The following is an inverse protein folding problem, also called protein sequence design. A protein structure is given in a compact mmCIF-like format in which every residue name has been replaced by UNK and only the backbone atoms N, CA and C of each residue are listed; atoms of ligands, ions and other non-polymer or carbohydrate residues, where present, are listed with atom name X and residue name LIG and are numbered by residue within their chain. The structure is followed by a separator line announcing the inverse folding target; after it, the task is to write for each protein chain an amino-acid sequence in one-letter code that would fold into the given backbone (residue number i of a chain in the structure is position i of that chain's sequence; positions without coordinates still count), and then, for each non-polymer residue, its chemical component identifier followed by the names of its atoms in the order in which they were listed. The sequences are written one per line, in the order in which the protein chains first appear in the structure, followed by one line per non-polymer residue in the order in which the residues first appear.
data_IF_589018749612
#
_entry.id   IF_589018749612
#
_cell.length_a   1.000
_cell.length_b   1.000
_cell.length_c   1.000
_cell.angle_alpha   90.00
_cell.angle_beta   90.00
_cell.angle_gamma   90.00
#
_symmetry.space_group_name_H-M   'P 1'
#
loop_
_entity.id
_entity.type
_entity.pdbx_description
1 polymer ?
#
# COMPACT_ATOMS: atom_id res chain seq x y z
N UNK A 1 -7.34 7.10 10.91
CA UNK A 1 -6.34 5.83 10.12
C UNK A 1 -4.77 5.75 11.28
N UNK A 2 -4.76 4.45 11.16
CA UNK A 2 -3.29 4.13 11.75
C UNK A 2 -2.29 3.47 11.33
N UNK A 3 -1.03 3.73 10.99
CA UNK A 3 -0.15 3.42 10.03
C UNK A 3 1.55 3.17 10.84
N UNK A 4 1.37 2.04 10.75
CA UNK A 4 2.76 1.13 11.02
C UNK A 4 3.41 0.89 10.37
N UNK A 5 4.94 0.75 10.46
CA UNK A 5 5.74 0.47 9.75
C UNK A 5 6.93 -0.43 10.59
N UNK A 6 7.00 -1.74 10.30
CA UNK A 6 7.96 -2.59 11.16
C UNK A 6 9.06 -3.20 10.10
N UNK A 7 10.44 -2.67 9.82
CA UNK A 7 11.69 -3.12 9.13
C UNK A 7 12.19 -4.24 9.25
N UNK A 8 12.27 -5.11 10.22
CA UNK A 8 12.59 -6.35 10.03
C UNK A 8 11.62 -7.47 10.59
N UNK A 9 11.92 -8.78 10.09
CA UNK A 9 13.05 -9.15 9.54
C UNK A 9 12.65 -8.68 7.96
N UNK A 10 11.83 -8.35 7.14
CA UNK A 10 10.93 -8.06 6.51
C UNK A 10 10.39 -6.30 6.61
N UNK A 11 10.53 -5.45 5.77
CA UNK A 11 9.88 -4.54 6.25
C UNK A 11 8.37 -4.47 5.67
N UNK A 12 7.25 -4.46 6.38
CA UNK A 12 6.03 -4.69 6.23
C UNK A 12 5.37 -2.69 6.82
N UNK A 13 4.65 -2.53 6.20
CA UNK A 13 3.14 -1.58 6.38
C UNK A 13 2.19 -1.92 6.74
N UNK A 14 1.70 -1.68 7.65
CA UNK A 14 0.22 -1.51 8.12
C UNK A 14 -0.64 -0.52 8.29
N UNK A 15 -1.43 -1.14 7.67
CA UNK A 15 -2.82 0.00 7.38
C UNK A 15 -3.96 -0.01 8.06
N UNK A 16 -4.37 0.72 9.46
CA UNK A 16 -5.30 0.15 10.49
C UNK A 16 -6.24 1.29 10.80
N UNK A 17 -7.91 0.53 10.79
CA UNK A 17 -8.28 1.62 11.76
C UNK A 17 -9.66 1.67 10.51
N UNK A 18 -11.20 1.72 11.76
CA UNK A 18 -12.48 1.97 11.06
C UNK A 18 -12.88 2.94 9.62
N UNK A 19 -12.23 3.55 9.81
CA UNK A 19 -12.15 4.49 8.04
C UNK A 19 -11.66 4.08 6.79
N UNK A 20 -11.15 2.64 7.03
CA UNK A 20 -10.65 1.46 5.85
C UNK A 20 -11.53 0.72 5.11
N UNK A 21 -12.89 0.17 6.34
CA UNK A 21 -13.87 -0.15 5.59
C UNK A 21 -15.16 0.86 4.85
N UNK A 22 -15.13 2.44 5.60
CA UNK A 22 -16.04 3.09 4.43
C UNK A 22 -15.19 3.65 3.58
N UNK A 23 -13.98 3.48 3.26
CA UNK A 23 -13.40 3.84 2.25
C UNK A 23 -13.46 2.67 1.39
N UNK A 24 -14.07 1.51 1.31
CA UNK A 24 -14.42 0.34 0.42
C UNK A 24 -13.39 -0.84 0.84
N UNK A 25 -11.90 -0.48 1.68
CA UNK A 25 -11.45 -1.41 2.16
C UNK A 25 -11.82 -2.29 3.19
N UNK A 26 -12.61 -3.31 2.64
CA UNK A 26 -13.11 -4.61 3.76
C UNK A 26 -12.52 -5.84 3.46
N UNK A 27 -12.73 -6.87 4.96
CA UNK A 27 -11.99 -7.94 4.88
C UNK A 27 -12.56 -8.74 3.07
N UNK A 28 -10.86 -9.16 2.81
CA UNK A 28 -11.36 -10.20 1.65
C UNK A 28 -11.32 -9.16 0.24
N UNK A 29 -11.58 -7.77 0.49
CA UNK A 29 -11.35 -7.01 -1.02
C UNK A 29 -9.91 -7.19 -1.60
N UNK A 30 -10.12 -7.92 -2.68
CA UNK A 30 -8.90 -7.55 -3.44
C UNK A 30 -8.29 -6.40 -4.00
N UNK A 31 -6.64 -5.85 -3.78
CA UNK A 31 -6.10 -5.12 -3.98
C UNK A 31 -4.86 -5.13 -5.38
N UNK A 32 -5.11 -4.00 -5.77
CA UNK A 32 -3.90 -3.28 -6.75
C UNK A 32 -2.90 -2.62 -6.28
N UNK A 33 -1.82 -3.15 -6.06
CA UNK A 33 -0.70 -2.32 -5.60
C UNK A 33 -0.05 -1.95 -6.63
N UNK A 34 0.48 -0.37 -7.08
CA UNK A 34 0.83 0.07 -7.99
C UNK A 34 2.35 1.41 -7.74
N UNK A 35 3.54 0.84 -7.73
CA UNK A 35 4.36 1.56 -7.73
C UNK A 35 5.00 2.64 -8.84
N UNK A 36 4.52 3.95 -8.56
CA UNK A 36 4.59 5.20 -9.52
C UNK A 36 5.14 6.48 -8.81
N UNK A 37 6.48 6.97 -9.46
CA UNK A 37 6.98 8.29 -9.10
C UNK A 37 7.03 8.05 -7.81
N UNK A 38 7.49 7.40 -6.83
CA UNK A 38 7.97 7.29 -5.69
C UNK A 38 6.43 7.33 -4.68
N UNK A 39 5.57 7.00 -5.33
CA UNK A 39 4.06 7.15 -4.73
C UNK A 39 3.77 5.60 -4.74
N UNK A 40 3.38 5.14 -3.73
CA UNK A 40 2.53 3.93 -3.71
C UNK A 40 0.79 4.24 -3.81
N UNK A 41 0.40 3.62 -4.66
CA UNK A 41 -1.54 3.03 -4.84
C UNK A 41 -1.92 2.10 -4.68
N UNK A 42 -2.47 1.57 -3.55
CA UNK A 42 -3.36 1.01 -3.53
C UNK A 42 -5.19 0.74 -3.41
N UNK A 43 -5.31 0.34 -5.13
CA UNK A 43 -6.49 0.38 -4.90
C UNK A 43 -7.41 -0.90 -5.23
N UNK A 44 -8.68 -0.64 -4.37
CA UNK A 44 -9.83 -1.76 -4.37
C UNK A 44 -9.84 -2.20 -5.59
N UNK A 45 -9.99 -3.79 -6.32
CA UNK A 45 -10.46 -4.11 -7.40
C UNK A 45 -11.87 -4.65 -6.97
N UNK A 46 -12.94 -4.57 -7.81
CA UNK A 46 -14.34 -4.84 -7.88
C UNK A 46 -14.66 -5.73 -8.27
N UNK A 47 -13.90 -6.42 -9.68
CA UNK A 47 -14.17 -7.41 -10.78
C UNK A 47 -13.54 -8.44 -10.89
N UNK A 48 -13.71 -9.35 -10.98
CA UNK A 48 -12.59 -10.87 -11.37
C UNK A 48 -11.66 -10.79 -12.70
N UNK A 49 -12.56 -10.45 -13.44
CA UNK A 49 -11.88 -10.11 -14.81
C UNK A 49 -10.66 -9.47 -14.53
N UNK A 50 -10.64 -7.82 -13.99
CA UNK A 50 -9.37 -7.09 -13.52
C UNK A 50 -8.25 -7.72 -12.88
N UNK A 51 -8.73 -8.53 -11.46
CA UNK A 51 -8.33 -9.09 -10.71
C UNK A 51 -7.23 -10.33 -10.96
N UNK A 52 -7.55 -11.09 -12.08
CA UNK A 52 -7.21 -12.80 -12.82
C UNK A 52 -6.03 -11.60 -14.26
N UNK A 53 -6.33 -10.70 -14.43
CA UNK A 53 -5.39 -9.56 -15.43
C UNK A 53 -4.33 -9.00 -14.39
N UNK A 54 -4.63 -9.27 -13.09
CA UNK A 54 -3.48 -8.28 -12.19
C UNK A 54 -2.75 -9.07 -11.76
N UNK A 55 -3.31 -10.35 -11.43
CA UNK A 55 -2.48 -10.99 -10.66
C UNK A 55 -1.28 -11.94 -12.11
N UNK A 56 -1.96 -11.62 -12.80
CA UNK A 56 -0.92 -12.05 -14.45
C UNK A 56 0.02 -11.12 -14.17
N UNK A 57 0.09 -10.03 -14.51
CA UNK A 57 0.98 -8.55 -14.60
C UNK A 57 1.32 -8.50 -13.67
N UNK A 58 1.38 -8.81 -12.26
CA UNK A 58 2.52 -8.80 -11.15
C UNK A 58 2.96 -9.26 -11.26
N UNK A 59 3.26 -10.94 -11.88
CA UNK A 59 4.23 -11.41 -11.97
C UNK A 59 5.31 -11.17 -13.00
N UNK A 60 4.99 -10.36 -13.64
CA UNK A 60 5.95 -9.57 -15.08
C UNK A 60 6.46 -8.77 -14.44
N UNK A 61 5.99 -7.67 -13.68
CA UNK A 61 5.98 -6.30 -13.48
C UNK A 61 6.66 -6.06 -12.33
N UNK A 62 7.53 -5.60 -11.44
CA UNK A 62 8.25 -5.41 -10.48
C UNK A 62 7.29 -3.92 -9.74
N UNK A 63 6.70 -3.16 -10.35
CA UNK A 63 5.89 -2.34 -9.87
C UNK A 63 4.59 -1.95 -9.54
N UNK A 64 4.41 -3.85 -9.91
CA UNK A 64 2.63 -3.86 -9.65
C UNK A 64 2.45 -4.87 -8.78
N UNK A 65 1.75 -5.15 -7.90
CA UNK A 65 1.42 -5.75 -6.96
C UNK A 65 -0.38 -5.99 -7.10
N UNK A 66 -0.03 -7.69 -6.65
CA UNK A 66 -1.40 -8.35 -6.03
C UNK A 66 -1.63 -8.31 -4.66
N UNK A 67 -2.67 -7.80 -3.94
CA UNK A 67 -3.06 -8.28 -2.26
C UNK A 67 -4.08 -8.22 -1.72
N UNK A 68 -4.58 -8.66 -0.22
CA UNK A 68 -5.88 -8.70 -0.09
C UNK A 68 -6.20 -8.06 1.27
N UNK A 69 -7.09 -7.38 1.45
CA UNK A 69 -7.28 -6.73 2.94
C UNK A 69 -7.41 -8.14 3.62
N UNK A 70 -6.43 -8.23 4.75
CA UNK A 70 -6.68 -8.68 5.97
C UNK A 70 -7.62 -9.53 6.31
N UNK A 71 -8.13 -10.41 7.08
CA UNK A 71 -9.23 -11.03 8.15
C UNK A 71 -9.90 -10.01 8.65
N UNK A 72 -8.55 -9.60 9.42
CA UNK A 72 -8.86 -8.00 10.61
C UNK A 72 -9.22 -6.79 9.94
N UNK A 73 -9.35 -7.15 8.86
CA UNK A 73 -9.44 -5.38 7.88
C UNK A 73 -8.62 -4.60 7.75
N UNK A 74 -7.55 -5.21 8.07
CA UNK A 74 -5.92 -4.31 7.98
C UNK A 74 -5.48 -4.64 6.69
N UNK A 75 -4.91 -3.48 6.29
CA UNK A 75 -4.58 -3.45 4.84
C UNK A 75 -2.48 -3.57 5.14
N UNK A 76 -1.99 -4.38 4.81
CA UNK A 76 -0.77 -5.52 5.41
C UNK A 76 -0.23 -5.43 4.32
N UNK A 77 1.11 -4.22 3.88
CA UNK A 77 1.77 -4.61 2.82
C UNK A 77 3.30 -5.02 3.13
N UNK A 78 4.10 -6.50 2.52
CA UNK A 78 5.25 -6.73 2.65
C UNK A 78 5.77 -6.62 1.52
N UNK A 79 7.49 -6.91 1.36
CA UNK A 79 8.51 -6.56 1.00
C UNK A 79 9.42 -6.14 0.89
N UNK A 80 10.74 -5.84 0.28
CA UNK A 80 11.61 -5.07 0.32
C UNK A 80 11.75 -3.99 -0.59
N UNK A 81 11.00 -4.15 -1.83
CA UNK A 81 10.36 -2.93 -2.26
C UNK A 81 9.94 -1.20 -1.44
N UNK A 82 9.37 -1.75 -0.23
CA UNK A 82 9.36 -0.73 0.61
C UNK A 82 10.28 0.00 0.74
N UNK A 83 11.55 -0.71 1.30
CA UNK A 83 12.62 -0.36 1.30
C UNK A 83 13.29 0.55 0.38
N UNK A 84 13.44 -0.36 -0.88
CA UNK A 84 13.97 0.35 -2.27
C UNK A 84 12.80 1.59 -2.62
N UNK A 85 11.73 2.10 -2.06
CA UNK A 85 11.26 3.12 -1.98
C UNK A 85 11.40 4.31 -0.73
N UNK A 86 12.66 3.93 -0.12
CA UNK A 86 13.16 4.62 1.03
C UNK A 86 12.38 4.82 2.20
N UNK A 87 10.95 4.35 2.33
CA UNK A 87 10.05 4.05 3.73
C UNK A 87 11.25 3.53 4.66
N UNK A 88 11.65 4.61 5.67
CA UNK A 88 12.47 3.90 6.83
C UNK A 88 11.27 4.01 7.94
N UNK A 89 10.26 4.84 7.98
CA UNK A 89 9.27 4.72 8.91
C UNK A 89 7.93 5.73 8.38
N UNK A 90 6.87 5.02 9.26
CA UNK A 90 5.61 5.65 8.84
C UNK A 90 5.45 6.89 9.18
N UNK A 91 6.24 7.82 9.78
CA UNK A 91 5.93 9.55 10.21
C UNK A 91 6.21 9.62 8.96
N UNK A 92 6.94 8.90 8.15
CA UNK A 92 8.11 9.85 6.51
C UNK A 92 6.79 9.52 5.66
N UNK A 93 5.78 8.71 5.97
CA UNK A 93 4.48 8.43 5.17
C UNK A 93 3.56 9.84 4.78
N UNK A 94 3.02 10.20 3.97
CA UNK A 94 2.08 10.96 4.06
C UNK A 94 0.51 9.78 3.08
N UNK A 95 -0.05 10.21 3.85
CA UNK A 95 -1.47 9.02 3.17
C UNK A 95 -2.57 10.06 2.84
N UNK A 96 -2.68 9.93 1.35
CA UNK A 96 -4.12 10.31 0.89
C UNK A 96 -5.05 9.60 1.06
N UNK A 97 -6.54 9.22 1.33
CA UNK A 97 -7.57 8.79 1.11
C UNK A 97 -8.83 8.86 0.41
N UNK A 98 -9.26 8.16 -0.32
CA UNK A 98 -10.32 8.18 -1.37
C UNK A 98 -11.26 7.04 -1.48
N UNK A 99 -12.48 7.35 -1.56
CA UNK A 99 -13.35 5.60 -1.39
C UNK A 99 -12.29 5.05 -2.78
N UNK A 100 -12.32 3.63 -2.29
CA UNK A 100 -11.26 2.59 -3.38
C UNK A 100 -10.33 2.96 -3.89
N UNK A 101 -9.53 4.08 -2.80
CA UNK A 101 -8.12 4.18 -3.54
C UNK A 101 -7.29 5.08 -2.05
N UNK A 102 -6.07 4.44 -2.01
CA UNK A 102 -4.99 5.36 -0.42
C UNK A 102 -4.08 5.38 -1.61
N UNK A 103 -3.19 6.46 -0.99
CA UNK A 103 -1.78 6.84 -1.84
C UNK A 103 -1.14 7.22 -0.71
N UNK A 104 -0.11 6.56 -1.10
CA UNK A 104 1.30 6.91 0.14
C UNK A 104 2.51 7.30 -0.86
N UNK A 105 2.61 8.79 0.10
CA UNK A 105 3.64 9.35 -0.95
C UNK A 105 4.83 9.59 0.27
N UNK A 106 6.00 9.35 0.07
CA UNK A 106 7.59 9.51 0.97
C UNK A 106 6.85 11.44 0.91
N UNK A 107 6.79 11.82 2.06
CA UNK A 107 7.04 13.26 2.60
C UNK A 107 8.52 13.72 1.99
N UNK A 108 8.81 14.69 1.21
CA UNK A 108 10.06 15.41 1.47
C UNK A 108 10.82 15.31 2.72
N UNK A 109 11.15 14.95 3.42
CA UNK A 109 11.63 15.36 4.21
C UNK A 109 13.14 16.34 3.86
N UNK A 110 13.04 17.72 3.63
CA UNK A 110 13.85 18.33 3.13
C UNK A 110 14.64 18.51 3.85
N UNK A 111 16.11 17.69 3.96
CA UNK A 111 17.11 17.61 3.82
C UNK A 111 18.72 18.10 3.48
N UNK A 112 17.80 19.33 3.45
CA UNK A 112 18.63 20.75 3.31
C UNK A 112 19.19 20.96 4.34
N UNK A 113 20.34 20.08 4.55
CA UNK A 113 22.05 20.67 5.58
C UNK A 113 22.30 21.44 4.71
N UNK A 114 22.52 22.70 5.65
CA UNK A 114 23.50 23.68 5.42
C UNK A 114 24.93 23.38 5.28
#
# INVERSE_FOLDING_TARGET
MNITFTPEPIPELTLAGGALAVLGFTTGTPLQLTLQHHTLWITVVTDDATWEALCEASQQRQDLGADWVRENGEVIIGGNWLTEFGIASAEQLEVTAAPGVLRLQRREVDVFKA
#
